data_IF_792476866738
#
_entry.id   IF_792476866738
#
_cell.length_a   1.000
_cell.length_b   1.000
_cell.length_c   1.000
_cell.angle_alpha   90.00
_cell.angle_beta   90.00
_cell.angle_gamma   90.00
#
_symmetry.space_group_name_H-M   'P 1'
#
loop_
_entity.id
_entity.type
_entity.pdbx_description
1 polymer ?
#
# COMPACT_ATOMS: atom_id res chain seq x y z
N UNK A 1 18.63 -2.10 -16.99
CA UNK A 1 18.51 -3.80 -17.08
C UNK A 1 18.42 -4.51 -18.17
N UNK A 2 20.16 -4.95 -17.83
CA UNK A 2 20.01 -6.18 -18.90
C UNK A 2 19.11 -7.24 -19.25
N UNK A 3 18.75 -8.05 -20.21
CA UNK A 3 18.32 -8.96 -20.26
C UNK A 3 18.24 -10.48 -19.01
N UNK A 4 19.83 -10.58 -18.63
CA UNK A 4 19.99 -11.40 -17.51
C UNK A 4 19.44 -10.49 -16.70
N UNK A 5 20.05 -9.15 -15.86
CA UNK A 5 19.30 -8.85 -14.75
C UNK A 5 17.67 -9.41 -14.72
N UNK A 6 16.92 -8.63 -15.76
CA UNK A 6 15.31 -8.94 -15.79
C UNK A 6 15.09 -10.52 -15.82
N UNK A 7 15.74 -11.06 -16.22
CA UNK A 7 15.66 -12.97 -16.31
C UNK A 7 16.06 -13.32 -14.85
N UNK A 8 16.83 -12.74 -13.73
CA UNK A 8 17.33 -13.26 -12.56
C UNK A 8 16.17 -12.50 -11.54
N UNK A 9 16.33 -11.36 -12.05
CA UNK A 9 14.87 -10.97 -11.43
C UNK A 9 13.44 -11.33 -11.39
N UNK A 10 13.05 -11.99 -13.05
CA UNK A 10 12.14 -12.39 -12.68
C UNK A 10 12.29 -13.61 -12.27
N UNK A 11 12.94 -14.72 -12.02
CA UNK A 11 12.97 -16.01 -11.37
C UNK A 11 13.00 -15.84 -10.12
N UNK A 12 13.73 -15.26 -9.63
CA UNK A 12 13.72 -15.16 -8.25
C UNK A 12 12.43 -14.46 -7.67
N UNK A 13 11.67 -13.79 -8.30
CA UNK A 13 10.00 -12.99 -8.10
C UNK A 13 9.01 -14.09 -7.96
N UNK A 14 9.19 -14.99 -9.08
CA UNK A 14 8.58 -16.42 -9.75
C UNK A 14 8.35 -17.55 -8.15
N UNK A 15 9.68 -17.49 -7.86
CA UNK A 15 10.06 -18.33 -6.44
C UNK A 15 9.31 -18.02 -5.54
N UNK A 16 9.73 -16.25 -5.82
CA UNK A 16 9.22 -15.89 -3.90
C UNK A 16 7.93 -15.70 -3.94
N UNK A 17 6.92 -15.40 -4.97
CA UNK A 17 5.23 -15.55 -5.22
C UNK A 17 4.97 -16.98 -4.98
N UNK A 18 5.78 -17.83 -5.86
CA UNK A 18 4.27 -19.27 -5.81
C UNK A 18 4.51 -19.65 -4.39
N UNK A 19 6.33 -19.56 -3.35
CA UNK A 19 6.25 -20.00 -2.11
C UNK A 19 5.04 -19.46 -1.35
N UNK A 20 4.55 -17.93 -1.90
CA UNK A 20 3.85 -17.19 -1.13
C UNK A 20 2.28 -17.91 -1.26
N UNK A 21 1.79 -17.63 -2.32
CA UNK A 21 0.77 -18.17 -2.85
C UNK A 21 0.65 -19.78 -2.31
N UNK A 22 1.53 -20.82 -2.61
CA UNK A 22 1.13 -21.88 -1.64
C UNK A 22 0.63 -21.65 -0.05
N UNK A 23 1.52 -20.55 0.61
CA UNK A 23 1.33 -20.43 1.79
C UNK A 23 -0.07 -19.96 1.88
N UNK A 24 -0.82 -19.06 1.51
CA UNK A 24 -2.07 -18.38 1.22
C UNK A 24 -2.94 -19.43 0.89
N UNK A 25 -3.10 -20.06 -0.23
CA UNK A 25 -3.75 -21.45 -0.21
C UNK A 25 -3.92 -22.07 1.07
N UNK A 26 -3.00 -22.53 1.58
CA UNK A 26 -2.98 -23.35 2.86
C UNK A 26 -3.63 -22.94 3.76
N UNK A 27 -3.70 -21.38 4.21
CA UNK A 27 -4.61 -20.30 5.01
C UNK A 27 -5.80 -20.87 4.54
N UNK A 28 -6.26 -20.56 3.36
CA UNK A 28 -7.77 -20.30 3.08
C UNK A 28 -8.72 -21.26 3.23
N UNK A 29 -7.71 -22.62 2.45
CA UNK A 29 -8.51 -23.53 2.28
C UNK A 29 -8.50 -24.19 3.88
N UNK A 30 -7.78 -23.83 4.83
CA UNK A 30 -8.07 -24.19 6.48
C UNK A 30 -8.98 -23.20 6.73
N UNK A 31 -8.96 -21.95 6.44
CA UNK A 31 -10.30 -21.05 6.95
C UNK A 31 -11.91 -21.36 6.33
N UNK A 32 -11.99 -21.86 5.02
CA UNK A 32 -12.60 -22.66 4.61
C UNK A 32 -13.53 -23.99 5.19
N UNK A 33 -12.61 -24.79 5.44
CA UNK A 33 -12.79 -26.13 6.33
C UNK A 33 -13.42 -25.53 7.64
N UNK A 34 -12.65 -24.74 8.32
CA UNK A 34 -13.05 -24.33 9.52
C UNK A 34 -14.16 -23.71 9.67
N UNK A 35 -14.68 -22.88 8.62
CA UNK A 35 -15.95 -21.97 8.31
C UNK A 35 -17.17 -23.17 8.29
N UNK A 36 -16.86 -24.30 7.37
CA UNK A 36 -17.83 -25.57 7.21
C UNK A 36 -18.19 -25.97 8.29
N UNK A 37 -17.04 -26.39 8.87
CA UNK A 37 -16.70 -26.73 10.26
C UNK A 37 -17.98 -26.48 11.42
N UNK A 38 -17.78 -25.31 11.57
CA UNK A 38 -19.15 -24.23 12.42
C UNK A 38 -19.70 -23.88 11.53
N UNK A 39 -20.58 -24.14 10.32
CA UNK A 39 -21.25 -23.84 9.48
C UNK A 39 -22.24 -25.32 9.92
N UNK A 40 -21.87 -26.54 9.79
CA UNK A 40 -22.15 -27.65 9.74
C UNK A 40 -22.71 -27.92 11.64
N UNK A 41 -22.09 -27.45 12.63
CA UNK A 41 -22.60 -27.71 14.20
C UNK A 41 -23.34 -26.56 13.91
N UNK A 42 -23.54 -25.68 13.75
CA UNK A 42 -24.74 -24.69 13.42
C UNK A 42 -26.20 -25.09 12.93
N UNK A 43 -25.77 -25.79 12.01
CA UNK A 43 -27.03 -26.50 11.29
C UNK A 43 -27.48 -27.90 12.21
N UNK A 44 -26.61 -28.46 12.98
CA UNK A 44 -27.54 -29.62 13.93
C UNK A 44 -28.12 -29.16 15.49
N UNK A 45 -28.11 -27.65 15.17
CA UNK A 45 -29.12 -27.02 16.20
C UNK A 45 -30.51 -26.42 15.65
N UNK A 46 -30.86 -26.08 14.28
CA UNK A 46 -31.25 -25.46 13.66
C UNK A 46 -32.72 -26.26 13.03
N UNK A 47 -33.08 -27.31 13.66
CA UNK A 47 -34.02 -28.34 12.97
C UNK A 47 -35.28 -28.21 13.30
N UNK A 48 -35.90 -27.00 13.23
CA UNK A 48 -37.25 -26.81 13.45
C UNK A 48 -38.16 -25.92 12.53
N UNK A 49 -38.71 -25.79 12.00
CA UNK A 49 -39.40 -25.72 11.02
C UNK A 49 -40.65 -24.53 11.19
N UNK A 50 -41.48 -24.03 10.48
CA UNK A 50 -41.24 -23.76 9.01
C UNK A 50 -42.32 -22.19 8.36
N UNK A 51 -41.82 -22.11 7.41
CA UNK A 51 -42.87 -21.58 6.44
C UNK A 51 -43.01 -19.97 6.27
N UNK A 52 -43.21 -19.03 5.84
CA UNK A 52 -44.35 -19.22 3.82
C UNK A 52 -43.63 -18.44 3.15
N UNK A 53 -43.62 -18.58 1.87
CA UNK A 53 -44.53 -17.44 0.74
C UNK A 53 -44.08 -15.98 0.15
N UNK A 54 -42.86 -16.28 -1.24
CA UNK A 54 -43.41 -15.67 -2.36
C UNK A 54 -43.26 -14.13 -3.08
N UNK A 55 -42.66 -14.10 -4.47
CA UNK A 55 -43.26 -13.20 -4.98
C UNK A 55 -42.78 -11.43 -5.42
N UNK A 56 -42.06 -10.98 -6.17
CA UNK A 56 -42.01 -11.44 -7.93
C UNK A 56 -41.46 -9.85 -8.15
N UNK A 57 -40.98 -10.32 -9.61
CA UNK A 57 -40.91 -10.04 -11.15
C UNK A 57 -40.05 -8.34 -11.01
N UNK A 58 -39.02 -7.88 -11.38
CA UNK A 58 -38.50 -7.52 -12.73
C UNK A 58 -39.27 -6.01 -13.59
N UNK A 59 -38.44 -5.26 -13.78
CA UNK A 59 -37.79 -5.03 -15.68
C UNK A 59 -37.14 -3.80 -16.29
N UNK A 60 -36.38 -4.01 -17.25
CA UNK A 60 -35.76 -3.25 -18.43
C UNK A 60 -36.09 -1.77 -18.66
N UNK A 61 -35.57 -1.12 -19.05
CA UNK A 61 -34.61 -0.85 -20.06
C UNK A 61 -33.84 0.30 -20.46
N UNK A 62 -32.70 -0.08 -21.93
CA UNK A 62 -32.63 1.35 -22.69
C UNK A 62 -31.47 2.22 -22.74
N UNK A 63 -30.66 1.96 -23.04
CA UNK A 63 -29.57 3.38 -23.97
C UNK A 63 -29.89 3.92 -25.11
N UNK A 64 -29.40 4.92 -25.66
CA UNK A 64 -28.17 5.18 -26.18
C UNK A 64 -27.21 6.40 -27.01
N UNK A 65 -26.41 5.93 -27.40
CA UNK A 65 -25.24 7.01 -28.09
C UNK A 65 -24.39 8.73 -28.07
N UNK A 66 -23.47 9.02 -28.33
CA UNK A 66 -22.47 9.63 -28.34
C UNK A 66 -22.72 10.34 -29.88
N UNK A 67 -21.79 11.44 -30.39
CA UNK A 67 -20.41 11.79 -30.07
C UNK A 67 -19.90 13.28 -29.87
N UNK A 68 -18.35 14.06 -30.69
CA UNK A 68 -17.63 13.47 -31.06
C UNK A 68 -16.33 14.55 -31.32
N UNK A 69 -15.06 14.49 -31.36
CA UNK A 69 -14.41 15.65 -31.88
C UNK A 69 -13.96 17.16 -30.59
N UNK A 70 -12.52 17.79 -30.58
CA UNK A 70 -11.87 17.48 -32.20
C UNK A 70 -10.21 17.64 -31.45
N UNK A 71 -9.41 17.40 -32.43
CA UNK A 71 -7.69 18.29 -32.55
C UNK A 71 -6.25 18.63 -31.67
N UNK A 72 -5.86 18.51 -31.76
CA UNK A 72 -4.26 18.95 -31.01
C UNK A 72 -3.50 19.75 -31.93
N UNK A 73 -2.66 20.58 -31.07
CA UNK A 73 -1.40 21.31 -32.27
C UNK A 73 -0.01 21.34 -30.74
N UNK A 74 0.86 20.92 -31.67
CA UNK A 74 1.97 20.83 -30.81
C UNK A 74 3.49 21.41 -31.02
N UNK A 75 4.55 21.17 -29.99
CA UNK A 75 5.15 21.86 -30.67
C UNK A 75 6.47 21.44 -29.50
N UNK A 76 7.40 20.86 -30.13
CA UNK A 76 8.13 19.82 -29.73
C UNK A 76 9.61 20.58 -28.90
N UNK A 77 10.25 20.17 -27.92
CA UNK A 77 11.55 21.00 -27.11
C UNK A 77 12.19 19.07 -26.84
N UNK A 78 13.63 18.78 -27.66
CA UNK A 78 14.01 17.84 -27.68
C UNK A 78 15.02 18.05 -26.50
N UNK A 79 15.15 16.63 -25.66
CA UNK A 79 16.06 16.73 -24.33
C UNK A 79 16.95 15.39 -24.75
N UNK A 80 17.76 15.04 -24.32
CA UNK A 80 18.71 13.93 -24.54
C UNK A 80 18.59 12.58 -23.87
N UNK A 81 18.93 11.70 -24.09
CA UNK A 81 18.34 10.38 -22.83
C UNK A 81 19.09 9.63 -22.13
N UNK A 82 20.56 10.26 -22.34
CA UNK A 82 21.75 9.03 -21.10
C UNK A 82 21.38 9.14 -19.67
N UNK A 83 20.76 10.74 -19.24
CA UNK A 83 20.80 10.80 -17.76
C UNK A 83 19.66 9.55 -17.39
N UNK A 84 18.61 9.08 -18.24
CA UNK A 84 17.36 8.46 -18.38
C UNK A 84 17.82 7.19 -17.71
N UNK A 85 19.06 6.53 -18.41
CA UNK A 85 19.77 5.37 -18.18
C UNK A 85 20.12 5.17 -16.91
N UNK A 86 20.62 6.23 -15.98
CA UNK A 86 21.43 5.83 -14.89
C UNK A 86 20.57 5.84 -14.21
N UNK A 87 19.30 7.04 -13.67
CA UNK A 87 18.69 6.73 -12.52
C UNK A 87 17.85 5.57 -12.77
N UNK A 88 17.65 5.70 -13.63
CA UNK A 88 16.38 3.55 -13.59
C UNK A 88 17.10 2.85 -13.25
N UNK A 89 18.49 2.46 -13.48
CA UNK A 89 19.21 1.08 -13.23
C UNK A 89 19.82 1.85 -11.64
N UNK A 90 20.24 2.22 -10.97
CA UNK A 90 20.00 2.32 -9.52
C UNK A 90 18.60 2.23 -9.35
N UNK A 91 17.44 2.18 -9.50
CA UNK A 91 16.26 2.02 -8.92
C UNK A 91 16.26 0.29 -9.13
N UNK A 92 16.15 0.13 -9.85
CA UNK A 92 16.32 -1.58 -10.29
C UNK A 92 17.23 -2.49 -9.58
N UNK A 93 18.60 -1.57 -9.16
CA UNK A 93 19.36 -2.06 -8.44
C UNK A 93 19.06 -2.13 -6.98
N UNK A 94 18.25 -1.43 -6.72
CA UNK A 94 17.63 -1.15 -5.01
C UNK A 94 16.77 -2.03 -5.01
N UNK A 95 15.72 -2.36 -6.02
CA UNK A 95 14.83 -3.48 -6.05
C UNK A 95 15.20 -4.52 -5.92
N UNK A 96 16.53 -5.07 -6.55
CA UNK A 96 16.65 -6.63 -7.08
C UNK A 96 17.41 -6.71 -5.37
N UNK A 97 18.29 -6.14 -4.65
CA UNK A 97 18.65 -6.18 -3.46
C UNK A 97 17.99 -6.43 -2.61
N UNK A 98 17.13 -5.35 -2.56
CA UNK A 98 15.75 -5.52 -1.62
C UNK A 98 14.89 -7.27 -1.58
N UNK A 99 14.80 -7.34 -2.83
CA UNK A 99 14.24 -8.80 -3.18
C UNK A 99 14.88 -9.74 -2.86
N UNK A 100 16.28 -9.98 -2.77
CA UNK A 100 17.22 -10.97 -2.57
C UNK A 100 17.40 -10.78 -1.12
N UNK A 101 17.49 -9.77 -0.12
CA UNK A 101 17.49 -9.81 1.29
C UNK A 101 16.57 -10.18 1.69
N UNK A 102 14.85 -10.32 1.28
CA UNK A 102 13.71 -11.21 1.65
C UNK A 102 13.81 -12.39 1.17
N UNK A 103 14.48 -13.02 0.08
CA UNK A 103 14.80 -14.45 -0.06
C UNK A 103 15.55 -14.71 0.82
N UNK A 104 16.67 -14.13 1.28
CA UNK A 104 17.80 -14.58 2.07
C UNK A 104 16.90 -14.54 3.73
N UNK A 105 16.27 -13.68 4.00
CA UNK A 105 15.38 -13.79 5.19
C UNK A 105 14.68 -14.65 5.45
N UNK A 106 13.57 -15.50 4.16
CA UNK A 106 12.75 -16.50 4.66
C UNK A 106 13.73 -17.83 4.20
N UNK A 107 14.87 -17.70 3.99
CA UNK A 107 15.94 -19.23 4.27
C UNK A 107 16.38 -18.83 5.43
N UNK A 108 16.28 -17.77 6.36
CA UNK A 108 16.65 -17.96 7.73
C UNK A 108 15.96 -18.07 8.62
N UNK A 109 14.31 -18.89 8.45
CA UNK A 109 13.49 -19.65 9.13
C UNK A 109 13.27 -20.79 8.78
N UNK A 110 13.53 -21.23 7.57
CA UNK A 110 13.36 -22.56 6.52
C UNK A 110 12.97 -23.80 7.69
N UNK A 111 14.05 -23.94 8.27
CA UNK A 111 13.79 -25.10 9.36
C UNK A 111 12.87 -25.12 10.24
N UNK A 112 12.14 -23.83 10.88
CA UNK A 112 10.70 -23.86 11.26
C UNK A 112 9.80 -24.00 10.35
N UNK A 113 9.87 -23.55 9.38
CA UNK A 113 8.77 -24.23 8.63
C UNK A 113 8.60 -25.35 7.45
N UNK A 114 9.76 -25.78 7.95
CA UNK A 114 10.03 -27.79 7.36
C UNK A 114 9.37 -28.39 8.21
N UNK A 115 9.58 -28.41 9.68
CA UNK A 115 9.46 -28.82 10.73
C UNK A 115 7.67 -29.02 10.96
N UNK A 116 7.66 -30.11 10.79
CA UNK A 116 5.73 -30.70 10.29
C UNK A 116 5.66 -30.95 11.84
N UNK A 117 5.69 -30.74 13.10
CA UNK A 117 5.48 -31.11 14.38
C UNK A 117 4.82 -29.33 14.89
N UNK A 118 5.54 -28.41 14.27
CA UNK A 118 5.83 -26.94 14.90
C UNK A 118 4.88 -26.38 14.20
N UNK A 119 3.59 -27.02 13.19
CA UNK A 119 2.70 -26.49 12.37
C UNK A 119 1.66 -25.30 13.06
N UNK A 120 1.33 -25.98 13.86
CA UNK A 120 0.56 -25.54 14.75
C UNK A 120 0.86 -23.89 15.72
N UNK A 121 2.08 -24.02 15.93
CA UNK A 121 2.98 -23.19 16.50
C UNK A 121 3.25 -21.71 15.74
N UNK A 122 3.47 -22.40 14.77
CA UNK A 122 3.77 -21.23 13.26
C UNK A 122 2.22 -20.42 13.20
N UNK A 123 0.82 -21.26 13.38
CA UNK A 123 -0.22 -20.72 13.40
C UNK A 123 -0.49 -19.63 14.48
N UNK A 124 0.30 -20.22 14.79
CA UNK A 124 -0.62 -19.39 16.30
C UNK A 124 0.18 -18.05 16.65
N UNK A 125 2.05 -17.88 16.20
CA UNK A 125 2.30 -16.77 16.02
C UNK A 125 1.80 -15.79 14.74
N UNK A 126 1.34 -16.78 13.49
CA UNK A 126 1.31 -15.72 12.45
C UNK A 126 -0.57 -15.29 13.02
N UNK A 127 -1.15 -15.80 14.15
CA UNK A 127 -2.26 -15.59 14.43
C UNK A 127 -2.38 -14.17 15.31
N UNK A 128 -0.91 -14.24 16.26
CA UNK A 128 -0.97 -13.20 17.45
C UNK A 128 -0.67 -11.62 16.55
N UNK A 129 0.11 -11.88 15.37
CA UNK A 129 0.50 -10.98 14.42
C UNK A 129 -0.85 -10.14 13.90
N UNK A 130 -1.40 -11.16 13.39
CA UNK A 130 -2.67 -11.15 12.15
C UNK A 130 -4.08 -10.15 13.29
N UNK A 131 -4.11 -10.52 14.09
CA UNK A 131 -4.92 -10.26 15.57
C UNK A 131 -4.55 -9.03 16.28
N UNK A 132 -3.10 -8.89 15.81
CA UNK A 132 -2.66 -7.51 16.38
C UNK A 132 -2.52 -6.03 15.26
N UNK A 133 -2.60 -6.53 14.25
CA UNK A 133 -2.82 -5.69 12.56
C UNK A 133 -4.16 -5.55 12.52
N UNK A 134 -4.76 -6.78 12.91
CA UNK A 134 -6.38 -6.39 11.54
C UNK A 134 -7.63 -5.17 12.77
N UNK A 135 -6.83 -5.09 14.35
CA UNK A 135 -7.65 -4.48 14.91
C UNK A 135 -6.73 -2.90 15.41
N UNK A 136 -5.87 -2.58 14.29
CA UNK A 136 -6.06 -1.24 13.93
C UNK A 136 -6.99 -0.29 13.48
N UNK A 137 -8.16 -0.26 13.68
CA UNK A 137 -9.26 0.58 13.50
C UNK A 137 -8.81 2.04 13.46
N UNK A 138 -8.35 2.80 14.78
CA UNK A 138 -8.31 4.17 14.94
C UNK A 138 -6.81 4.47 15.13
N UNK A 139 -6.63 5.29 15.78
CA UNK A 139 -4.83 6.31 16.12
C UNK A 139 -4.81 5.58 17.17
N UNK A 140 -5.50 5.99 18.50
CA UNK A 140 -6.21 5.50 19.75
C UNK A 140 -5.36 4.35 19.72
N UNK A 141 -5.64 3.55 18.88
CA UNK A 141 -5.50 1.74 19.36
C UNK A 141 -3.80 1.60 18.84
N UNK A 142 -3.10 1.99 18.01
CA UNK A 142 -2.28 1.88 17.40
C UNK A 142 -1.12 1.55 18.57
N UNK A 143 -0.81 2.39 19.94
CA UNK A 143 0.42 2.55 20.64
C UNK A 143 -0.35 1.17 21.05
N UNK A 144 -1.32 0.55 21.77
CA UNK A 144 -1.15 -0.37 22.37
C UNK A 144 -1.14 -1.74 21.59
N UNK A 145 -1.51 -1.77 20.53
CA UNK A 145 -1.49 -2.53 19.19
C UNK A 145 0.60 -2.77 19.52
N UNK A 146 1.28 -1.36 18.78
CA UNK A 146 2.46 -1.51 18.87
C UNK A 146 3.03 -2.17 20.28
N UNK A 147 3.13 -1.46 20.77
CA UNK A 147 3.77 -2.36 22.42
C UNK A 147 3.23 -3.74 23.00
N UNK A 148 2.22 -4.67 22.17
CA UNK A 148 1.82 -5.96 21.94
C UNK A 148 2.62 -6.75 21.23
N UNK A 149 3.05 -5.94 20.00
CA UNK A 149 4.03 -6.88 18.89
C UNK A 149 5.04 -6.15 19.50
N UNK A 150 5.64 -5.36 20.19
CA UNK A 150 6.92 -5.51 20.69
C UNK A 150 7.33 -6.02 21.75
N UNK A 151 6.24 -6.40 22.27
CA UNK A 151 6.55 -7.20 23.62
C UNK A 151 6.48 -8.89 22.85
N UNK A 152 6.16 -9.43 22.40
CA UNK A 152 6.07 -10.67 21.36
C UNK A 152 7.34 -10.43 20.94
N UNK A 153 7.78 -9.87 19.93
CA UNK A 153 8.90 -10.06 19.32
C UNK A 153 10.56 -9.73 20.12
N UNK A 154 10.16 -8.99 21.63
CA UNK A 154 11.10 -9.66 22.51
C UNK A 154 10.77 -10.19 23.48
N UNK A 155 10.17 -11.82 22.74
CA UNK A 155 9.77 -12.98 23.36
C UNK A 155 9.15 -13.13 24.45
N UNK A 156 8.40 -11.87 25.42
CA UNK A 156 7.51 -11.96 26.11
C UNK A 156 5.98 -12.74 25.96
N UNK A 157 5.41 -13.23 26.36
CA UNK A 157 4.45 -14.36 26.04
C UNK A 157 2.99 -13.23 26.04
N UNK A 158 2.50 -13.66 24.89
CA UNK A 158 1.36 -12.70 23.94
C UNK A 158 0.42 -14.05 24.18
N UNK A 159 -0.84 -13.39 24.56
CA UNK A 159 -2.57 -14.00 24.95
C UNK A 159 -3.25 -14.16 24.09
N UNK A 160 -3.38 -15.59 23.27
CA UNK A 160 -4.60 -15.90 22.25
C UNK A 160 -5.73 -16.16 23.40
N UNK A 161 -6.90 -16.39 22.65
CA UNK A 161 -8.24 -16.51 23.05
C UNK A 161 -8.13 -18.01 23.77
N UNK A 162 -7.35 -19.21 23.51
CA UNK A 162 -7.43 -20.53 23.82
C UNK A 162 -5.82 -20.74 24.67
N UNK A 163 -4.74 -20.34 24.61
CA UNK A 163 -3.27 -20.16 24.65
C UNK A 163 -2.50 -19.32 24.92
N UNK A 164 -1.24 -19.50 25.24
CA UNK A 164 -0.07 -17.97 24.87
C UNK A 164 0.76 -18.62 24.18
N UNK A 165 1.77 -17.85 23.47
CA UNK A 165 2.21 -18.04 22.19
C UNK A 165 3.60 -17.29 22.79
N UNK A 166 5.04 -18.15 22.57
CA UNK A 166 6.47 -17.03 22.61
C UNK A 166 7.30 -16.59 21.37
N UNK A 167 8.28 -15.96 21.00
CA UNK A 167 9.35 -16.25 19.85
C UNK A 167 10.14 -16.69 20.41
N UNK A 168 10.32 -17.24 21.91
CA UNK A 168 11.34 -18.17 22.38
C UNK A 168 11.31 -19.62 22.23
N UNK A 169 10.28 -20.12 21.59
CA UNK A 169 10.29 -21.70 21.40
C UNK A 169 11.00 -21.80 20.15
N UNK A 170 11.65 -20.97 19.76
CA UNK A 170 12.43 -22.05 18.81
C UNK A 170 13.88 -20.68 18.11
N UNK A 171 14.56 -20.91 17.57
CA UNK A 171 15.58 -19.79 17.34
C UNK A 171 15.13 -19.16 16.17
N UNK A 172 14.84 -19.90 15.15
CA UNK A 172 14.41 -18.29 14.09
C UNK A 172 12.60 -18.42 14.04
N UNK A 173 11.99 -17.88 15.36
CA UNK A 173 10.65 -17.78 15.49
C UNK A 173 10.54 -16.22 15.36
N UNK A 174 11.40 -15.48 15.79
CA UNK A 174 11.57 -13.81 15.82
C UNK A 174 11.47 -13.40 13.80
N UNK A 175 12.73 -14.09 13.82
CA UNK A 175 12.28 -14.12 12.18
C UNK A 175 11.08 -14.36 11.14
N UNK A 176 10.93 -15.28 11.49
CA UNK A 176 9.15 -15.50 10.99
C UNK A 176 8.65 -14.93 11.09
N UNK A 177 8.19 -14.13 12.40
CA UNK A 177 7.56 -13.00 13.16
C UNK A 177 7.53 -12.00 12.58
N UNK A 178 8.37 -11.58 12.33
CA UNK A 178 9.29 -10.24 11.70
C UNK A 178 8.68 -10.27 10.37
N UNK A 179 8.92 -11.43 9.38
CA UNK A 179 8.52 -11.29 7.97
C UNK A 179 6.91 -11.43 7.78
N UNK A 180 6.24 -12.16 8.95
CA UNK A 180 4.66 -12.44 8.69
C UNK A 180 4.22 -11.30 8.95
N UNK A 181 4.99 -10.06 10.16
CA UNK A 181 4.13 -9.05 10.52
C UNK A 181 4.66 -8.03 9.52
N UNK A 182 5.25 -8.03 8.37
CA UNK A 182 6.13 -7.19 7.29
C UNK A 182 4.60 -7.45 6.67
N UNK A 183 4.60 -8.76 6.06
CA UNK A 183 3.73 -9.28 5.20
C UNK A 183 1.62 -9.23 5.72
N UNK A 184 1.86 -9.05 6.89
CA UNK A 184 0.31 -8.56 7.09
C UNK A 184 0.05 -6.99 7.04
N UNK A 185 1.13 -6.54 7.69
CA UNK A 185 1.15 -4.90 7.68
C UNK A 185 0.52 -4.22 5.82
N UNK A 186 1.72 -5.10 5.34
CA UNK A 186 1.51 -4.68 3.66
C UNK A 186 0.27 -5.51 2.91
N UNK A 187 -0.33 -6.61 3.34
CA UNK A 187 -2.10 -6.99 3.17
C UNK A 187 -2.93 -5.93 3.44
N UNK A 188 -2.65 -5.23 4.63
CA UNK A 188 -4.15 -4.48 4.83
C UNK A 188 -4.11 -3.21 3.58
N UNK A 189 -3.04 -3.10 2.52
CA UNK A 189 -3.14 -2.22 1.29
C UNK A 189 -4.26 -2.86 0.21
N UNK A 190 -4.17 -4.29 0.38
CA UNK A 190 -5.39 -4.58 -0.49
C UNK A 190 -6.45 -5.17 0.50
N UNK A 191 -6.91 -4.98 1.58
CA UNK A 191 -8.15 -5.31 2.24
C UNK A 191 -8.46 -3.85 3.07
N UNK A 192 -7.95 -3.45 4.15
CA UNK A 192 -8.99 -2.49 4.85
C UNK A 192 -8.67 -1.40 4.41
N UNK A 193 -7.29 -0.58 4.00
CA UNK A 193 -7.21 0.32 2.95
C UNK A 193 -7.73 0.32 1.61
N UNK A 194 -7.82 -0.92 1.16
CA UNK A 194 -8.80 -0.65 -0.05
C UNK A 194 -10.05 -0.78 0.21
N UNK A 195 -10.76 -0.85 1.45
CA UNK A 195 -12.16 -0.76 2.11
C UNK A 195 -12.46 0.61 2.10
N UNK A 196 -11.45 1.33 3.21
CA UNK A 196 -11.52 2.83 3.15
C UNK A 196 -10.25 3.27 3.27
N UNK A 197 -9.91 4.00 2.69
CA UNK A 197 -8.23 4.52 2.72
C UNK A 197 -7.17 5.77 4.05
N UNK A 198 -8.57 6.06 4.88
CA UNK A 198 -8.45 6.92 6.22
C UNK A 198 -7.71 5.69 7.01
N UNK A 199 -7.84 4.26 6.79
CA UNK A 199 -6.94 3.43 7.69
C UNK A 199 -5.23 3.19 7.27
N UNK A 200 -5.44 4.02 6.58
CA UNK A 200 -3.86 4.18 6.18
C UNK A 200 -3.30 4.50 6.90
N UNK A 201 -3.78 5.61 7.74
CA UNK A 201 -3.15 6.37 8.73
C UNK A 201 -2.52 5.71 10.25
N UNK A 202 -3.77 5.24 10.72
CA UNK A 202 -2.81 4.63 11.98
C UNK A 202 -2.29 3.02 11.65
N UNK A 203 -2.44 2.69 10.38
CA UNK A 203 -1.28 1.52 9.76
C UNK A 203 -0.21 1.80 9.11
N UNK A 204 0.05 2.95 9.19
CA UNK A 204 1.28 3.74 8.93
C UNK A 204 1.97 3.79 10.03
N UNK A 205 1.54 4.42 10.96
CA UNK A 205 2.08 4.91 11.77
C UNK A 205 2.66 3.21 13.21
N UNK A 206 1.10 2.21 12.85
CA UNK A 206 2.30 0.96 13.39
C UNK A 206 3.38 0.56 12.97
N UNK A 207 3.21 0.50 11.53
CA UNK A 207 4.24 0.23 10.66
C UNK A 207 5.12 1.00 10.68
N UNK A 208 5.28 2.16 11.15
CA UNK A 208 6.76 3.05 11.29
C UNK A 208 6.97 2.95 13.05
N UNK A 209 6.40 2.96 14.07
CA UNK A 209 6.43 2.52 15.28
C UNK A 209 7.41 1.37 15.17
N UNK A 210 6.81 0.06 14.99
CA UNK A 210 7.69 -1.11 14.45
C UNK A 210 9.13 -1.00 14.12
N UNK A 211 9.04 -0.22 12.60
CA UNK A 211 10.40 0.04 12.34
C UNK A 211 11.53 0.63 12.79
N UNK A 212 11.20 1.69 13.42
CA UNK A 212 11.37 2.45 14.88
C UNK A 212 12.13 1.53 16.07
N UNK A 213 11.60 0.15 16.28
CA UNK A 213 11.92 -0.45 17.45
C UNK A 213 12.80 -1.59 16.78
N UNK A 214 12.44 -1.98 15.42
CA UNK A 214 13.04 -3.17 15.00
C UNK A 214 13.14 -2.60 13.37
N UNK A 215 14.22 -2.30 13.23
CA UNK A 215 14.60 -1.67 12.12
C UNK A 215 14.95 -2.73 10.52
N UNK A 216 15.38 -4.46 11.24
CA UNK A 216 15.21 -5.00 10.14
C UNK A 216 13.68 -5.19 9.71
N UNK A 217 12.52 -4.86 10.12
CA UNK A 217 11.04 -4.55 9.68
C UNK A 217 10.88 -3.65 8.02
N UNK A 218 12.10 -3.07 8.47
CA UNK A 218 12.20 -2.05 7.11
C UNK A 218 12.75 -2.59 6.17
N UNK A 219 13.32 -3.53 5.72
CA UNK A 219 13.77 -4.14 4.44
C UNK A 219 12.96 -5.68 4.13
N UNK A 220 12.02 -5.74 4.88
CA UNK A 220 10.46 -6.74 4.82
C UNK A 220 9.81 -6.26 4.30
N UNK A 221 9.02 -4.79 4.93
CA UNK A 221 8.33 -3.97 4.87
C UNK A 221 8.19 -3.32 3.38
N UNK A 222 9.21 -2.43 3.08
CA UNK A 222 9.72 -2.28 1.83
C UNK A 222 9.61 -3.82 0.55
N UNK A 223 10.66 -4.88 1.02
CA UNK A 223 10.85 -5.94 0.14
C UNK A 223 8.93 -6.63 -0.26
N UNK A 224 8.31 -7.01 0.63
CA UNK A 224 6.96 -7.28 0.60
C UNK A 224 6.28 -6.35 0.05
N UNK A 225 6.33 -4.92 0.05
CA UNK A 225 5.42 -4.05 -0.54
C UNK A 225 5.69 -3.99 -2.57
N UNK A 226 7.09 -3.80 -2.38
CA UNK A 226 7.62 -3.51 -3.64
C UNK A 226 7.44 -4.76 -4.66
N UNK A 227 7.57 -5.96 -4.15
CA UNK A 227 7.19 -7.20 -4.75
C UNK A 227 5.13 -7.06 -5.12
N UNK A 228 4.62 -6.60 -4.37
CA UNK A 228 3.33 -6.54 -4.89
C UNK A 228 2.58 -4.84 -5.43
N UNK A 229 3.56 -4.10 -5.62
CA UNK A 229 3.26 -2.56 -6.22
C UNK A 229 4.34 -2.10 -6.52
N UNK A 230 4.95 -2.86 -8.14
CA UNK A 230 6.54 -2.68 -8.46
C UNK A 230 6.24 -1.03 -8.90
N UNK A 231 4.55 -0.33 -9.20
CA UNK A 231 4.43 0.68 -9.54
C UNK A 231 4.77 2.26 -8.47
N UNK A 232 5.39 1.46 -7.59
CA UNK A 232 6.02 2.47 -6.87
C UNK A 232 7.50 2.81 -6.54
N UNK A 233 8.42 1.90 -7.60
CA UNK A 233 9.75 1.87 -7.82
C UNK A 233 9.45 2.30 -9.69
N UNK A 234 8.57 3.23 -10.27
CA UNK A 234 7.86 3.34 -11.66
C UNK A 234 8.23 2.39 -12.19
N UNK A 235 8.18 0.99 -11.73
CA UNK A 235 7.88 -0.02 -12.92
C UNK A 235 6.45 -0.36 -13.14
N UNK A 236 6.18 -0.09 -14.61
CA UNK A 236 4.82 -0.39 -14.89
C UNK A 236 4.63 -1.48 -16.03
N UNK A 237 3.45 -1.98 -16.43
CA UNK A 237 3.56 -3.33 -17.64
C UNK A 237 3.79 -2.54 -18.99
N UNK A 238 4.92 -3.57 -19.79
CA UNK A 238 5.41 -3.11 -20.84
C UNK A 238 4.92 -4.03 -21.77
N UNK A 239 4.05 -4.83 -21.60
CA UNK A 239 3.40 -5.73 -22.72
C UNK A 239 2.42 -6.63 -21.90
N UNK A 240 1.58 -7.25 -22.37
CA UNK A 240 0.33 -7.62 -21.88
C UNK A 240 0.71 -9.71 -21.63
N UNK A 241 1.84 -9.75 -21.64
CA UNK A 241 2.37 -11.24 -21.57
C UNK A 241 2.17 -11.77 -19.92
N UNK A 242 1.59 -12.45 -19.78
CA UNK A 242 1.79 -13.37 -18.51
C UNK A 242 2.30 -12.54 -17.59
N UNK A 243 3.83 -13.70 -18.45
CA UNK A 243 5.03 -13.16 -17.15
C UNK A 243 5.45 -11.84 -16.81
N UNK A 244 5.02 -10.61 -17.54
CA UNK A 244 5.48 -9.01 -17.49
C UNK A 244 4.44 -8.71 -16.76
N UNK A 245 2.67 -8.86 -16.60
CA UNK A 245 1.66 -8.52 -16.10
C UNK A 245 2.72 -9.01 -14.40
N UNK A 246 2.31 -10.62 -14.37
CA UNK A 246 3.36 -10.97 -12.73
C UNK A 246 4.21 -9.97 -12.49
N UNK A 247 4.96 -10.13 -13.60
CA UNK A 247 6.07 -8.90 -12.93
C UNK A 247 5.67 -7.80 -11.87
N UNK A 248 4.89 -7.62 -12.64
CA UNK A 248 4.19 -6.00 -12.75
C UNK A 248 3.46 -5.99 -11.10
N UNK A 249 3.01 -7.03 -10.56
CA UNK A 249 2.37 -7.29 -9.40
C UNK A 249 0.49 -8.01 -9.60
N UNK A 250 0.46 -8.19 -11.28
CA UNK A 250 -0.97 -8.45 -11.35
C UNK A 250 -1.17 -10.00 -10.44
N UNK A 251 -2.01 -10.34 -9.89
CA UNK A 251 -2.34 -11.61 -9.51
C UNK A 251 -2.71 -12.85 -10.30
N UNK A 252 -2.16 -13.56 -10.12
CA UNK A 252 -2.66 -14.83 -11.28
C UNK A 252 -4.45 -15.56 -10.16
N UNK A 253 -4.79 -16.00 -10.64
CA UNK A 253 -6.39 -16.53 -10.69
C UNK A 253 -6.15 -17.95 -10.48
N UNK A 254 -7.12 -18.66 -9.90
CA UNK A 254 -6.75 -20.25 -9.60
C UNK A 254 -6.81 -20.84 -10.48
N UNK A 255 -8.09 -20.17 -11.80
CA UNK A 255 -8.21 -20.93 -12.91
C UNK A 255 -7.12 -20.27 -13.87
N UNK A 256 -6.30 -19.75 -13.75
CA UNK A 256 -4.85 -19.37 -14.23
C UNK A 256 -5.04 -18.54 -15.05
N UNK A 257 -5.98 -17.70 -14.98
CA UNK A 257 -6.48 -16.10 -15.48
C UNK A 257 -5.38 -15.14 -15.36
N UNK A 258 -5.39 -13.68 -15.63
CA UNK A 258 -4.81 -12.92 -14.86
C UNK A 258 -5.76 -12.13 -14.35
N UNK A 259 -5.67 -11.15 -12.95
CA UNK A 259 -6.95 -10.57 -12.78
C UNK A 259 -7.30 -9.25 -13.40
N UNK A 260 -8.56 -8.81 -13.50
CA UNK A 260 -8.75 -7.55 -13.97
C UNK A 260 -7.92 -6.09 -14.08
N UNK A 261 -7.58 -4.98 -14.60
CA UNK A 261 -7.21 -3.44 -14.51
C UNK A 261 -7.62 -3.44 -13.07
N UNK A 262 -9.40 -3.37 -13.47
CA UNK A 262 -10.13 -2.57 -12.15
C UNK A 262 -9.36 -3.38 -10.55
N UNK A 263 -9.49 -4.53 -10.98
CA UNK A 263 -9.48 -5.28 -9.51
C UNK A 263 -7.61 -5.22 -9.13
N UNK A 264 -6.89 -4.84 -10.09
CA UNK A 264 -5.01 -4.66 -9.88
C UNK A 264 -5.01 -2.86 -9.50
N UNK A 265 -5.55 -1.91 -10.54
CA UNK A 265 -5.89 -0.96 -9.65
C UNK A 265 -6.16 -0.63 -8.55
N UNK A 266 -6.92 -1.16 -7.97
CA UNK A 266 -7.73 -0.78 -7.03
C UNK A 266 -6.73 -1.61 -5.35
N UNK A 267 -6.14 -2.90 -5.88
CA UNK A 267 -5.11 -2.75 -5.12
C UNK A 267 -4.21 -2.18 -5.13
N UNK A 268 -3.39 -1.65 -5.83
CA UNK A 268 -2.62 -0.71 -5.86
C UNK A 268 -2.60 0.22 -5.58
N UNK A 269 -3.87 1.16 -5.69
CA UNK A 269 -4.14 2.43 -5.01
C UNK A 269 -4.10 2.16 -3.32
N UNK A 270 -4.08 1.09 -2.80
CA UNK A 270 -4.32 0.69 -1.51
C UNK A 270 -2.73 0.89 -1.08
N UNK A 271 -1.96 0.46 -1.34
CA UNK A 271 -0.66 -0.33 -1.38
C UNK A 271 0.01 1.48 -1.28
N UNK A 272 -0.31 2.04 -2.38
CA UNK A 272 0.28 3.36 -2.71
C UNK A 272 -0.57 3.97 -1.34
N UNK A 273 -1.34 4.31 -0.63
CA UNK A 273 -2.07 5.13 0.31
C UNK A 273 -0.84 4.28 1.67
N UNK A 274 -0.77 3.43 1.29
CA UNK A 274 0.43 2.72 2.62
C UNK A 274 1.58 3.17 2.68
N UNK A 275 2.31 3.37 1.77
CA UNK A 275 3.54 3.94 0.96
C UNK A 275 3.14 5.44 1.32
N UNK A 276 2.68 6.41 1.02
CA UNK A 276 2.51 7.49 1.28
C UNK A 276 1.83 7.57 2.74
N UNK A 277 1.05 7.21 3.47
CA UNK A 277 0.78 7.42 4.90
C UNK A 277 2.67 7.34 5.74
N UNK A 278 3.03 6.10 5.59
CA UNK A 278 4.42 6.16 6.51
C UNK A 278 4.92 7.51 5.67
N UNK A 279 5.56 7.60 4.74
CA UNK A 279 6.00 8.74 4.13
C UNK A 279 5.76 9.99 4.72
N UNK A 280 4.72 10.42 5.11
CA UNK A 280 4.31 11.76 6.06
C UNK A 280 3.88 11.55 7.30
N UNK A 281 4.22 10.15 8.32
CA UNK A 281 3.83 9.84 9.27
C UNK A 281 4.98 10.98 10.27
N UNK A 282 4.60 11.85 11.68
CA UNK A 282 5.77 12.00 11.93
C UNK A 282 6.59 11.07 12.47
N UNK A 283 8.02 10.66 12.51
CA UNK A 283 9.17 9.79 13.58
C UNK A 283 8.50 10.07 15.31
N UNK A 284 8.45 9.08 15.72
CA UNK A 284 8.10 8.49 16.99
C UNK A 284 9.20 9.14 18.07
N UNK A 285 9.24 10.12 18.94
CA UNK A 285 10.17 10.36 19.75
C UNK A 285 11.17 9.78 20.19
N UNK A 286 11.18 7.97 20.63
CA UNK A 286 11.77 7.09 20.60
C UNK A 286 12.53 6.61 19.17
N UNK A 287 12.40 6.80 18.09
CA UNK A 287 12.86 6.53 16.87
C UNK A 287 14.01 7.18 16.81
N UNK A 288 15.23 6.23 16.60
CA UNK A 288 16.53 6.71 16.75
C UNK A 288 17.40 6.94 15.10
N UNK A 289 17.44 8.22 15.03
CA UNK A 289 18.19 8.78 14.02
C UNK A 289 16.88 9.47 12.78
N UNK A 290 16.85 9.41 11.79
CA UNK A 290 16.33 10.07 10.98
C UNK A 290 14.82 9.61 10.54
N UNK A 291 13.82 9.90 10.12
CA UNK A 291 12.88 8.78 9.83
C UNK A 291 13.16 8.19 8.80
N UNK A 292 13.31 6.74 9.10
CA UNK A 292 13.96 6.24 7.70
C UNK A 292 12.84 5.89 6.18
N UNK A 293 12.01 6.23 6.40
CA UNK A 293 11.06 6.27 4.81
C UNK A 293 10.39 7.90 4.89
N UNK A 294 11.23 8.89 4.83
CA UNK A 294 10.48 10.19 5.09
C UNK A 294 9.99 11.18 4.04
N UNK A 295 9.43 11.99 3.89
CA UNK A 295 8.65 12.94 3.08
C UNK A 295 10.13 12.96 1.64
N UNK A 296 12.00 12.60 2.31
CA UNK A 296 13.08 12.83 0.82
C UNK A 296 12.55 11.49 -0.05
N UNK A 297 11.64 9.88 0.51
CA UNK A 297 11.19 9.12 -0.56
C UNK A 297 10.77 9.87 -1.30
N UNK A 298 9.68 9.97 -0.47
CA UNK A 298 8.25 10.15 -1.16
C UNK A 298 9.00 11.47 -2.13
N UNK A 299 9.77 12.53 -2.48
CA UNK A 299 10.58 13.18 -3.26
C UNK A 299 11.33 12.74 -4.49
N UNK A 300 11.88 11.42 -4.08
CA UNK A 300 12.81 10.57 -4.89
C UNK A 300 11.51 9.82 -5.92
N UNK A 301 10.12 9.29 -5.48
CA UNK A 301 9.71 8.73 -6.29
C UNK A 301 9.21 9.87 -6.84
N UNK A 302 8.28 11.06 -6.58
CA UNK A 302 7.65 11.83 -7.52
C UNK A 302 8.35 12.43 -8.68
N UNK A 303 9.75 12.36 -8.32
CA UNK A 303 11.11 12.98 -9.48
C UNK A 303 11.03 11.51 -10.14
N UNK A 304 11.36 10.38 -9.76
CA UNK A 304 11.02 8.98 -10.22
C UNK A 304 10.25 8.79 -11.11
N UNK A 305 9.30 9.13 -10.99
CA UNK A 305 7.74 8.81 -12.03
C UNK A 305 7.67 9.74 -12.90
N UNK A 306 7.74 11.18 -12.68
CA UNK A 306 7.44 12.42 -13.40
C UNK A 306 8.82 12.20 -14.66
N UNK A 307 10.37 11.93 -13.73
CA UNK A 307 10.96 11.53 -15.50
C UNK A 307 10.74 10.57 -16.14
N UNK A 308 9.78 9.63 -16.09
CA UNK A 308 9.49 8.17 -16.75
C UNK A 308 8.23 8.60 -18.05
N UNK A 309 8.32 8.15 -18.89
CA UNK A 309 6.88 8.15 -19.86
C UNK A 309 6.47 7.40 -19.83
N UNK A 310 4.80 8.03 -19.25
CA UNK A 310 3.85 7.14 -18.49
C UNK A 310 3.35 5.95 -19.73
N UNK A 311 4.20 4.73 -19.56
CA UNK A 311 3.52 3.37 -20.28
C UNK A 311 1.84 3.15 -20.19
N UNK A 312 1.33 3.36 -19.17
CA UNK A 312 0.21 3.05 -18.44
C UNK A 312 -0.49 4.32 -18.00
N UNK A 313 -0.99 5.31 -18.96
CA UNK A 313 -1.43 6.29 -18.22
C UNK A 313 -2.60 6.34 -17.22
N UNK A 314 -3.78 5.28 -17.54
CA UNK A 314 -4.57 5.40 -16.06
C UNK A 314 -3.95 4.78 -15.18
N UNK A 315 -2.89 3.90 -15.21
CA UNK A 315 -2.27 3.71 -14.02
C UNK A 315 -1.33 4.42 -13.07
N UNK A 316 -0.76 5.33 -14.04
CA UNK A 316 0.38 6.19 -13.53
C UNK A 316 -0.46 7.36 -12.97
N UNK A 317 -1.64 7.98 -13.24
CA UNK A 317 -2.45 9.27 -13.15
C UNK A 317 -2.97 8.56 -12.11
N UNK A 318 -3.39 7.40 -11.35
CA UNK A 318 -4.23 6.79 -10.69
C UNK A 318 -2.99 6.46 -9.02
N UNK A 319 -1.49 6.17 -10.12
CA UNK A 319 -0.58 6.50 -8.63
C UNK A 319 -0.39 7.35 -7.97
N UNK A 320 -0.26 8.21 -9.31
CA UNK A 320 0.03 9.73 -8.69
C UNK A 320 -1.22 10.73 -8.03
N UNK A 321 -2.23 10.27 -8.19
CA UNK A 321 -3.05 10.77 -7.31
C UNK A 321 -3.33 10.37 -6.01
N UNK A 322 -3.60 9.31 -5.79
CA UNK A 322 -3.43 8.28 -4.42
C UNK A 322 -2.13 8.61 -3.49
N UNK A 323 -0.91 8.66 -3.84
CA UNK A 323 0.12 9.39 -3.50
C UNK A 323 0.10 11.02 -3.01
N UNK A 324 -0.27 11.76 -4.18
CA UNK A 324 -0.47 13.26 -3.61
C UNK A 324 -1.47 13.68 -2.84
N UNK A 325 -2.53 12.87 -2.61
CA UNK A 325 -3.95 13.02 -2.25
C UNK A 325 -3.87 12.61 -0.58
N UNK A 326 -2.86 11.40 -0.47
CA UNK A 326 -2.19 11.19 0.86
C UNK A 326 -0.85 12.43 1.33
N UNK A 327 0.30 11.77 0.68
CA UNK A 327 1.33 12.56 1.11
C UNK A 327 1.76 14.32 0.66
N UNK A 328 1.13 14.77 -0.15
CA UNK A 328 1.05 16.02 -0.81
C UNK A 328 1.03 16.83 0.36
N UNK A 329 0.58 16.96 0.92
CA UNK A 329 0.18 18.19 2.30
C UNK A 329 1.93 18.27 2.85
N UNK A 330 2.27 16.98 3.36
CA UNK A 330 3.76 17.01 4.27
C UNK A 330 4.66 17.38 3.59
N UNK A 331 4.99 16.87 1.92
CA UNK A 331 6.27 17.06 0.86
C UNK A 331 6.03 18.17 0.44
N UNK A 332 4.55 19.19 0.55
CA UNK A 332 4.45 20.67 0.35
C UNK A 332 5.11 21.68 1.97
N UNK A 333 5.10 20.87 3.17
CA UNK A 333 5.80 21.75 4.28
C UNK A 333 7.39 21.35 4.52
N UNK A 334 7.75 20.50 3.69
CA UNK A 334 9.01 20.31 3.71
C UNK A 334 9.71 20.69 2.66
N UNK A 335 8.94 20.56 1.29
CA UNK A 335 10.20 21.22 0.14
C UNK A 335 9.16 22.93 -0.34
N UNK A 336 8.21 23.33 0.11
CA UNK A 336 7.67 24.19 -0.44
C UNK A 336 8.14 25.33 -1.92
N UNK A 337 8.70 26.05 -2.33
CA UNK A 337 8.81 26.39 -3.17
C UNK A 337 8.89 25.31 -4.63
N UNK A 338 10.26 24.05 -3.97
CA UNK A 338 9.91 22.93 -4.78
C UNK A 338 9.01 22.58 -5.07
N UNK A 339 8.53 21.64 -4.18
CA UNK A 339 6.97 21.05 -4.39
C UNK A 339 6.52 21.82 -5.51
N UNK A 340 5.66 23.12 -5.34
CA UNK A 340 5.06 24.23 -6.07
C UNK A 340 5.65 23.92 -7.70
N UNK A 341 7.18 24.34 -7.82
CA UNK A 341 7.93 23.26 -9.18
C UNK A 341 7.04 22.20 -9.56
N UNK A 342 7.71 21.18 -9.00
CA UNK A 342 7.13 20.00 -9.67
C UNK A 342 5.52 19.49 -9.60
N UNK A 343 4.56 20.34 -9.21
CA UNK A 343 3.24 20.65 -9.51
C UNK A 343 3.27 20.99 -10.77
N UNK A 344 4.04 22.27 -10.94
CA UNK A 344 3.49 22.64 -12.09
C UNK A 344 4.08 21.58 -13.35
N UNK A 345 5.17 21.12 -13.02
CA UNK A 345 6.06 20.11 -14.27
C UNK A 345 5.07 18.97 -14.53
N UNK A 346 4.54 18.64 -13.42
CA UNK A 346 3.09 17.55 -13.80
C UNK A 346 1.83 17.80 -14.16
N UNK A 347 1.46 19.26 -13.60
CA UNK A 347 -0.02 19.58 -14.44
C UNK A 347 0.49 20.14 -15.86
N UNK A 348 1.63 21.01 -16.23
CA UNK A 348 1.90 21.50 -17.32
C UNK A 348 2.94 20.54 -18.77
N UNK A 349 3.85 20.07 -18.05
CA UNK A 349 4.07 19.50 -19.03
C UNK A 349 3.93 17.27 -19.16
N UNK A 350 3.85 16.48 -17.78
CA UNK A 350 3.75 15.69 -17.49
C UNK A 350 2.68 15.72 -17.65
N UNK A 351 0.93 16.13 -17.61
CA UNK A 351 -0.19 16.00 -17.82
C UNK A 351 -0.87 15.53 -19.22
N UNK A 352 -0.33 16.54 -20.17
CA UNK A 352 -0.23 16.18 -21.34
C UNK A 352 -0.66 14.43 -22.06
N UNK A 353 0.79 14.30 -21.58
CA UNK A 353 1.01 12.64 -21.87
C UNK A 353 0.35 11.72 -21.36
N UNK A 354 -0.14 11.79 -20.10
CA UNK A 354 -1.45 11.07 -19.76
C UNK A 354 -2.62 11.28 -20.09
N UNK A 355 -2.87 12.47 -20.98
CA UNK A 355 -3.93 12.32 -22.36
C UNK A 355 -3.97 11.82 -23.46
N UNK A 356 -2.83 12.06 -24.24
CA UNK A 356 -2.41 11.53 -25.72
C UNK A 356 -3.39 10.20 -25.70
N UNK A 357 -3.59 9.13 -24.85
CA UNK A 357 -4.40 7.80 -24.66
C UNK A 357 -5.96 7.72 -24.84
N UNK A 358 -5.84 9.37 -24.53
CA UNK A 358 -7.67 9.34 -24.12
C UNK A 358 -8.40 9.77 -22.60
N UNK A 359 -8.91 10.65 -22.45
CA UNK A 359 -9.54 10.71 -20.80
C UNK A 359 -10.49 9.65 -20.17
N UNK A 360 -9.19 8.99 -19.38
CA UNK A 360 -10.02 7.88 -18.49
C UNK A 360 -9.99 8.45 -17.16
N UNK A 361 -11.12 7.81 -16.44
CA UNK A 361 -11.85 8.23 -14.82
C UNK A 361 -10.49 8.48 -14.51
N UNK A 362 -9.26 8.00 -14.09
CA UNK A 362 -7.93 8.04 -13.27
C UNK A 362 -7.74 9.53 -13.47
N UNK A 363 -7.00 10.00 -14.63
CA UNK A 363 -6.87 10.77 -15.59
C UNK A 363 -7.11 11.66 -15.06
N UNK A 364 -8.66 11.95 -15.44
CA UNK A 364 -9.88 13.05 -15.08
C UNK A 364 -10.03 13.11 -13.38
N UNK A 365 -9.87 12.53 -12.86
CA UNK A 365 -9.18 13.03 -11.27
C UNK A 365 -8.18 13.04 -10.86
N UNK A 366 -6.91 13.16 -11.62
CA UNK A 366 -5.74 13.69 -11.76
C UNK A 366 -6.22 14.82 -11.93
N UNK A 367 -6.34 15.14 -12.83
CA UNK A 367 -6.80 16.83 -13.58
C UNK A 367 -7.91 17.54 -12.42
N UNK A 368 -8.89 16.92 -12.05
CA UNK A 368 -9.55 17.88 -10.93
C UNK A 368 -8.38 18.04 -9.68
N UNK A 369 -7.94 17.07 -9.21
CA UNK A 369 -7.06 17.26 -8.04
C UNK A 369 -6.12 18.48 -8.46
N UNK A 370 -5.41 18.41 -9.61
CA UNK A 370 -4.54 19.30 -9.77
C UNK A 370 -4.93 20.75 -10.43
N UNK A 371 -6.26 20.63 -10.85
CA UNK A 371 -6.92 21.97 -10.79
C UNK A 371 -7.47 22.60 -9.45
N UNK A 372 -7.66 22.19 -8.49
CA UNK A 372 -7.91 22.25 -7.03
C UNK A 372 -6.83 22.66 -6.42
N UNK A 373 -5.31 21.78 -6.67
CA UNK A 373 -4.33 22.27 -5.93
C UNK A 373 -4.07 23.73 -6.46
N UNK A 374 -3.84 23.78 -7.73
CA UNK A 374 -3.20 24.49 -8.30
C UNK A 374 -4.06 26.14 -8.07
N UNK A 375 -5.58 25.98 -7.90
CA UNK A 375 -6.28 27.29 -7.66
C UNK A 375 -6.04 27.50 -5.98
N UNK A 376 -5.73 26.72 -5.30
CA UNK A 376 -5.34 26.99 -3.45
C UNK A 376 -3.68 27.17 -3.45
N UNK A 377 -3.39 26.94 -4.06
CA UNK A 377 -1.64 26.83 -4.01
C UNK A 377 -1.10 26.43 -2.95
N UNK A 378 -1.74 24.87 -3.02
CA UNK A 378 -1.36 24.29 -1.83
C UNK A 378 -1.99 22.94 -2.09
N UNK A 379 -1.64 21.81 -1.42
CA UNK A 379 -2.34 20.53 -1.41
C UNK A 379 -3.14 20.42 -0.09
N UNK A 380 -4.29 19.87 0.21
CA UNK A 380 -5.16 19.65 1.28
C UNK A 380 -4.30 18.60 2.01
N UNK A 381 -4.64 19.04 3.58
CA UNK A 381 -4.48 18.16 4.78
C UNK A 381 -5.56 17.23 4.82
N UNK A 382 -5.45 15.77 4.46
CA UNK A 382 -6.88 14.62 4.71
C UNK A 382 -7.07 14.82 6.82
N UNK A 383 -7.98 14.70 6.37
CA UNK A 383 -8.86 14.92 8.10
C UNK A 383 -8.44 13.51 8.97
N UNK A 384 -8.08 12.51 8.43
CA UNK A 384 -7.70 11.31 8.99
C UNK A 384 -6.28 11.97 9.23
N UNK A 385 -5.34 12.34 8.59
CA UNK A 385 -3.85 12.14 9.06
C UNK A 385 -3.64 13.19 10.43
N UNK A 386 -4.77 13.96 11.04
CA UNK A 386 -4.45 14.37 12.05
C UNK A 386 -4.60 13.59 13.37
N UNK A 387 -4.90 12.51 13.21
CA UNK A 387 -5.51 11.11 14.41
C UNK A 387 -6.79 11.29 14.55
N UNK A 388 -7.59 10.57 15.43
CA UNK A 388 -8.55 10.54 16.36
C UNK A 388 -8.99 12.14 16.82
N UNK A 389 -9.59 12.76 16.65
CA UNK A 389 -10.72 13.44 16.65
C UNK A 389 -11.07 13.29 18.32
N UNK A 390 -10.72 14.26 19.43
CA UNK A 390 -10.63 14.25 21.00
C UNK A 390 -12.02 14.25 21.23
N UNK A 391 -12.75 13.55 22.16
CA UNK A 391 -14.72 13.44 22.32
C UNK A 391 -15.05 14.40 23.02
N UNK A 392 -14.39 15.67 23.19
CA UNK A 392 -14.71 16.41 23.62
C UNK A 392 -14.16 17.93 23.28
N UNK A 393 -14.65 18.08 22.18
CA UNK A 393 -14.74 19.79 21.66
C UNK A 393 -16.32 20.09 21.52
N UNK A 394 -16.94 20.25 22.49
CA UNK A 394 -18.08 21.04 22.96
C UNK A 394 -18.23 22.43 21.70
N UNK A 395 -19.30 22.96 21.12
CA UNK A 395 -18.79 23.35 20.11
C UNK A 395 -18.54 25.18 20.55
N UNK A 396 -17.56 25.66 20.77
CA UNK A 396 -17.23 26.53 21.20
C UNK A 396 -17.71 27.73 20.28
N UNK A 397 -18.66 28.53 20.32
CA UNK A 397 -19.47 29.24 19.40
C UNK A 397 -18.87 30.99 19.58
N UNK A 398 -17.41 30.74 18.93
CA UNK A 398 -16.74 31.87 18.64
C UNK A 398 -16.17 32.48 17.70
N UNK A 399 -16.71 33.15 16.70
CA UNK A 399 -16.16 33.91 15.59
C UNK A 399 -15.30 33.93 14.75
N UNK A 400 -15.14 33.68 13.69
CA UNK A 400 -14.41 34.04 12.68
C UNK A 400 -13.89 35.39 12.71
N UNK A 401 -12.98 35.76 13.42
CA UNK A 401 -11.92 37.24 12.81
C UNK A 401 -11.23 37.26 12.09
N UNK A 402 -11.60 38.30 11.06
CA UNK A 402 -10.04 38.27 9.87
C UNK A 402 -8.94 38.67 10.35
N UNK A 403 -7.79 38.32 9.97
CA UNK A 403 -6.91 39.32 10.21
C UNK A 403 -6.15 40.64 9.94
N UNK A 404 -6.97 41.51 10.49
CA UNK A 404 -6.32 42.94 9.89
C UNK A 404 -4.68 43.16 9.24
N UNK A 405 -4.75 43.57 8.98
CA UNK A 405 -3.04 44.45 8.39
C UNK A 405 -3.15 45.32 10.02
N UNK A 406 -1.66 45.41 10.66
CA UNK A 406 -1.30 46.39 11.30
C UNK A 406 0.61 46.34 10.63
N UNK A 407 1.18 47.08 9.98
CA UNK A 407 2.09 47.45 9.83
C UNK A 407 3.75 47.96 10.58
N UNK A 408 3.90 48.12 11.72
CA UNK A 408 4.95 48.68 12.25
C UNK A 408 6.26 47.65 13.37
N UNK A 409 7.07 47.28 12.95
CA UNK A 409 8.24 47.09 14.09
C UNK A 409 9.65 47.57 13.44
N UNK A 410 10.49 48.90 13.65
CA UNK A 410 11.46 49.58 13.63
C UNK A 410 12.26 49.22 12.08
#
# INVERSE_FOLDING_TARGET
>A
MSKEELQRTMILTQEMRSQAQAILADLDAKEAKAREVVVEKQKSVAASTPINVANSTSKTSSVPTAPQHTTTDTVEVACEPEKKRESTTDISHQHTQLLLKLHEWRTSYQDLVQDKGRKQYRFDLMKAVSVSVNAVSTSSAVKGKLDKLTALLNGKPFPLATRTVTCTEHPSARNFCLDKLAERIVSQGEEQINSNGDSAYPIAALALGLWCRFPELGDLLLGHLFMRCPALLPLYPSADSKENLELCGYKINEDGTVETDAKYQRRISGFVRLYAAIVQTKAPEFCKGSHPLGVNHGWKFLACTLNMQPQQPALVASVLFNFLEVAGWAIGQAYGRQFIKLLHVLAKDYFPLLREGGTSGPVARLEAFLQQVLRRGTVPRQEASFGDKPEHDIPSSYGTQSFGRDPHFR
#
